data_IF_112111648923
#
_entry.id   IF_112111648923
#
_cell.length_a   1.000
_cell.length_b   1.000
_cell.length_c   1.000
_cell.angle_alpha   90.00
_cell.angle_beta   90.00
_cell.angle_gamma   90.00
#
_symmetry.space_group_name_H-M   'P 1'
#
loop_
_entity.id
_entity.type
_entity.pdbx_description
1 polymer ?
#
# COMPACT_ATOMS: atom_id res chain seq x y z
N UNK A 1 2.44 30.07 7.98
CA UNK A 1 2.65 29.13 7.02
C UNK A 1 2.72 27.79 7.71
N UNK A 2 3.32 27.92 8.88
CA UNK A 2 3.87 26.69 9.79
C UNK A 2 3.19 25.90 10.67
N UNK A 3 1.77 26.75 11.10
CA UNK A 3 0.90 26.38 11.77
C UNK A 3 -0.46 25.84 11.34
N UNK A 4 -0.58 26.32 9.95
CA UNK A 4 -1.20 25.61 8.70
C UNK A 4 -1.38 24.18 8.96
N UNK A 5 -0.35 24.16 8.18
CA UNK A 5 0.60 22.69 7.47
C UNK A 5 0.58 21.92 8.93
N UNK A 6 0.70 21.85 10.66
CA UNK A 6 0.96 21.06 11.61
C UNK A 6 -0.72 20.60 11.52
N UNK A 7 -1.68 21.41 11.47
CA UNK A 7 -2.96 21.24 11.19
C UNK A 7 -3.30 20.40 10.73
N UNK A 8 -2.92 20.61 9.05
CA UNK A 8 -3.43 19.41 8.19
C UNK A 8 -2.55 18.17 8.45
N UNK A 9 -1.78 17.97 8.75
CA UNK A 9 -1.27 17.11 9.29
C UNK A 9 -1.53 16.16 10.39
N UNK A 10 -2.09 16.73 11.48
CA UNK A 10 -2.98 16.42 12.38
C UNK A 10 -3.54 15.94 11.78
N UNK A 11 -4.31 15.94 11.53
CA UNK A 11 -6.04 15.69 10.70
C UNK A 11 -5.82 15.05 9.96
N UNK A 12 -4.95 14.54 8.95
CA UNK A 12 -4.75 13.32 8.01
C UNK A 12 -4.43 11.95 8.77
N UNK A 13 -3.61 12.37 9.85
CA UNK A 13 -3.45 11.00 11.48
C UNK A 13 -4.76 10.83 11.59
N UNK A 14 -5.28 11.78 12.35
CA UNK A 14 -6.46 11.17 12.88
C UNK A 14 -7.13 10.67 12.02
N UNK A 15 -7.57 10.68 10.22
CA UNK A 15 -7.95 10.31 9.87
C UNK A 15 -7.86 9.06 9.13
N UNK A 16 -6.52 8.44 9.45
CA UNK A 16 -6.19 7.54 8.82
C UNK A 16 -6.33 6.83 10.11
N UNK A 17 -6.12 7.21 11.70
CA UNK A 17 -6.32 6.58 12.53
C UNK A 17 -7.58 5.93 13.05
N UNK A 18 -8.66 6.64 12.29
CA UNK A 18 -10.19 6.56 12.18
C UNK A 18 -10.52 5.26 11.49
N UNK A 19 -9.57 5.52 9.78
CA UNK A 19 -10.35 4.71 9.22
C UNK A 19 -9.36 2.88 9.15
N UNK A 20 -8.24 2.89 10.12
CA UNK A 20 -7.49 2.00 10.54
C UNK A 20 -8.34 1.16 11.53
N UNK A 21 -9.33 1.92 12.69
CA UNK A 21 -10.15 1.20 13.43
C UNK A 21 -11.06 0.58 12.84
N UNK A 22 -11.72 1.25 11.90
CA UNK A 22 -12.68 1.82 10.96
C UNK A 22 -12.49 -0.27 10.29
N UNK A 23 -11.47 -0.44 9.63
CA UNK A 23 -10.75 -1.73 9.07
C UNK A 23 -10.77 -2.99 9.86
N UNK A 24 -10.42 -2.38 11.70
CA UNK A 24 -10.15 -3.90 12.14
C UNK A 24 -11.80 -4.10 12.70
N UNK A 25 -12.51 -3.39 13.05
CA UNK A 25 -13.83 -3.46 13.13
C UNK A 25 -14.50 -4.36 12.22
N UNK A 26 -14.18 -4.16 10.55
CA UNK A 26 -15.26 -4.70 9.78
C UNK A 26 -14.37 -6.09 9.43
N UNK A 27 -13.10 -6.04 9.90
CA UNK A 27 -12.43 -7.65 9.82
C UNK A 27 -12.56 -8.56 11.43
N UNK A 28 -13.16 -7.94 12.28
CA UNK A 28 -14.01 -8.53 13.45
C UNK A 28 -15.23 -8.83 12.73
N UNK A 29 -15.94 -8.21 12.59
CA UNK A 29 -17.45 -8.14 11.52
C UNK A 29 -17.47 -9.53 10.78
N UNK A 30 -16.45 -9.46 9.82
CA UNK A 30 -16.03 -10.56 9.04
C UNK A 30 -15.72 -11.78 9.53
N UNK A 31 -15.02 -12.50 10.64
CA UNK A 31 -14.89 -12.93 11.25
C UNK A 31 -15.74 -13.94 11.80
N UNK A 32 -16.81 -13.04 12.54
CA UNK A 32 -17.79 -13.51 13.46
C UNK A 32 -19.16 -13.68 12.76
N UNK A 33 -18.42 -13.27 11.35
CA UNK A 33 -20.03 -13.75 10.38
C UNK A 33 -20.22 -15.04 10.52
N UNK A 34 -21.83 -15.69 10.86
CA UNK A 34 -22.14 -16.76 10.68
C UNK A 34 -23.46 -16.87 9.94
N UNK A 35 -23.89 -15.37 8.89
CA UNK A 35 -24.83 -15.51 8.10
C UNK A 35 -24.22 -15.81 6.84
N UNK A 36 -25.83 -15.36 5.80
CA UNK A 36 -25.27 -16.11 4.81
C UNK A 36 -24.45 -15.22 3.83
N UNK A 37 -23.84 -15.81 2.94
CA UNK A 37 -23.06 -15.17 2.02
C UNK A 37 -22.67 -13.69 1.17
N UNK A 38 -24.43 -13.21 1.55
CA UNK A 38 -24.73 -11.62 0.74
C UNK A 38 -24.44 -10.92 2.14
N UNK A 39 -24.40 -11.13 3.35
CA UNK A 39 -23.67 -10.27 4.30
C UNK A 39 -22.33 -10.40 4.67
N UNK A 40 -21.79 -11.26 4.06
CA UNK A 40 -20.35 -11.68 3.86
C UNK A 40 -19.78 -10.27 2.73
N UNK A 41 -20.69 -10.73 1.71
CA UNK A 41 -20.19 -9.91 0.35
C UNK A 41 -20.31 -8.35 0.84
N UNK A 42 -21.70 -7.87 1.74
CA UNK A 42 -21.43 -6.50 1.74
C UNK A 42 -20.45 -5.67 2.96
N UNK A 43 -20.67 -7.13 3.91
CA UNK A 43 -19.04 -6.74 4.54
C UNK A 43 -17.80 -6.58 4.36
N UNK A 44 -17.65 -6.97 2.86
CA UNK A 44 -16.33 -6.76 2.29
C UNK A 44 -16.29 -5.90 1.32
N UNK A 45 -17.74 -5.47 1.16
CA UNK A 45 -17.77 -3.89 0.26
C UNK A 45 -16.94 -2.70 1.03
N UNK A 46 -17.67 -2.52 2.26
CA UNK A 46 -17.41 -1.90 3.36
C UNK A 46 -15.82 -1.50 3.70
N UNK A 47 -15.64 -2.83 4.07
CA UNK A 47 -14.14 -2.89 4.30
C UNK A 47 -12.73 -2.63 3.18
N UNK A 48 -13.44 -2.82 2.26
CA UNK A 48 -12.79 -2.74 0.48
C UNK A 48 -13.06 -0.78 0.44
N UNK A 49 -13.80 -0.06 0.88
CA UNK A 49 -13.94 1.09 0.70
C UNK A 49 -12.96 1.81 1.71
N UNK A 50 -13.40 1.47 2.95
CA UNK A 50 -12.23 1.95 4.06
C UNK A 50 -11.12 1.52 3.81
N UNK A 51 -10.47 0.63 3.23
CA UNK A 51 -8.95 0.38 2.71
C UNK A 51 -8.62 1.31 1.47
N UNK A 52 -9.47 2.19 0.49
CA UNK A 52 -9.25 2.86 -0.01
C UNK A 52 -9.00 4.17 0.21
N UNK A 53 -9.98 4.78 1.45
CA UNK A 53 -9.81 5.83 2.00
C UNK A 53 -8.59 5.77 3.15
N UNK A 54 -8.32 4.90 3.59
CA UNK A 54 -6.67 4.49 4.33
C UNK A 54 -5.49 4.83 3.48
N UNK A 55 -5.79 4.33 2.11
CA UNK A 55 -4.61 4.53 1.38
C UNK A 55 -4.68 5.65 0.71
N UNK A 56 -5.75 6.43 0.28
CA UNK A 56 -6.17 7.93 -0.27
C UNK A 56 -4.76 8.79 1.06
N UNK A 57 -5.53 8.51 2.01
CA UNK A 57 -4.74 9.54 3.33
C UNK A 57 -3.41 9.20 3.84
N UNK A 58 -2.98 7.98 3.39
CA UNK A 58 -1.80 7.15 3.62
C UNK A 58 -0.86 8.42 2.21
N UNK A 59 -1.18 8.37 1.33
CA UNK A 59 -0.87 9.03 0.67
C UNK A 59 -0.72 10.51 0.24
N UNK A 60 -1.63 11.12 0.86
CA UNK A 60 -1.70 12.67 1.42
C UNK A 60 -1.02 13.11 2.28
N UNK A 61 -0.79 12.05 3.61
CA UNK A 61 0.31 12.41 4.32
C UNK A 61 1.57 12.37 4.02
N UNK A 62 2.19 11.45 2.61
CA UNK A 62 3.54 11.40 2.18
C UNK A 62 3.38 12.66 1.63
N UNK A 63 2.52 13.11 0.63
CA UNK A 63 2.79 14.21 0.20
C UNK A 63 2.94 15.47 1.07
N UNK A 64 2.52 15.56 2.22
CA UNK A 64 2.63 16.55 3.04
C UNK A 64 4.14 16.47 3.55
N UNK A 65 4.73 15.23 4.05
CA UNK A 65 5.80 15.51 4.19
C UNK A 65 6.88 15.47 2.68
N UNK A 66 6.85 15.50 1.86
CA UNK A 66 7.68 16.26 0.12
C UNK A 66 7.60 17.64 0.39
N UNK A 67 6.81 18.27 1.32
CA UNK A 67 6.29 19.91 0.68
C UNK A 67 7.09 20.04 2.12
N UNK A 68 7.46 19.42 3.55
CA UNK A 68 7.99 20.06 4.47
C UNK A 68 9.46 20.81 4.38
N UNK A 69 9.92 21.64 4.49
CA UNK A 69 10.87 22.57 4.04
C UNK A 69 12.01 22.41 4.93
N UNK A 70 11.65 21.71 6.49
CA UNK A 70 12.47 21.49 7.89
C UNK A 70 13.06 19.70 7.19
N UNK A 71 13.99 19.09 7.50
CA UNK A 71 14.64 17.88 7.03
C UNK A 71 14.24 17.12 8.31
N UNK A 72 14.34 17.62 9.43
CA UNK A 72 13.88 16.49 10.56
C UNK A 72 12.75 16.45 10.94
N UNK A 73 11.64 17.40 10.05
CA UNK A 73 9.86 17.01 10.17
C UNK A 73 9.80 15.95 9.09
N UNK A 74 10.15 16.60 7.82
CA UNK A 74 10.20 15.62 6.63
C UNK A 74 10.70 13.92 6.94
N UNK A 75 11.35 13.94 7.71
CA UNK A 75 12.14 12.29 7.74
C UNK A 75 11.16 12.16 9.62
N UNK A 76 10.68 12.84 9.96
CA UNK A 76 9.69 12.37 10.97
C UNK A 76 8.08 11.85 10.24
N UNK A 77 7.83 13.09 9.66
CA UNK A 77 6.66 12.28 8.58
C UNK A 77 6.80 11.47 7.96
N UNK A 78 7.65 10.87 7.31
CA UNK A 78 8.13 10.18 6.20
C UNK A 78 8.14 8.38 7.16
N UNK A 79 8.90 8.42 7.99
CA UNK A 79 8.72 7.36 9.45
C UNK A 79 7.34 7.05 9.64
N UNK A 80 6.68 7.96 10.25
CA UNK A 80 4.96 7.59 10.31
C UNK A 80 4.48 7.32 8.97
N UNK A 81 4.52 7.80 7.78
CA UNK A 81 3.82 7.12 6.41
C UNK A 81 4.22 5.74 6.49
N UNK A 82 5.28 5.33 7.04
CA UNK A 82 6.02 3.72 6.98
C UNK A 82 5.26 3.09 7.61
N UNK A 83 5.09 3.49 8.80
CA UNK A 83 4.38 2.74 10.10
C UNK A 83 2.75 2.52 9.26
N UNK A 84 2.35 3.81 9.04
CA UNK A 84 0.72 3.45 8.05
C UNK A 84 1.03 2.40 7.48
N UNK A 85 2.01 2.49 6.51
CA UNK A 85 2.12 1.56 5.14
C UNK A 85 2.20 -0.34 6.06
N UNK A 86 2.82 -0.30 6.77
CA UNK A 86 3.14 -1.49 7.83
C UNK A 86 1.91 -1.92 8.55
N UNK A 87 1.15 -1.07 9.24
CA UNK A 87 -0.15 -1.61 9.24
C UNK A 87 -1.27 -2.06 8.64
N UNK A 88 -1.14 -1.18 7.70
CA UNK A 88 -2.51 -1.23 6.19
C UNK A 88 -1.97 -2.95 5.58
N UNK A 89 -0.66 -3.30 5.49
CA UNK A 89 -0.47 -4.72 5.16
C UNK A 89 -0.60 -5.92 6.03
N UNK A 90 -1.05 -5.38 7.26
CA UNK A 90 -0.74 -5.96 8.37
C UNK A 90 -2.50 -6.68 8.50
N UNK A 91 -3.47 -5.06 8.25
CA UNK A 91 -4.89 -5.22 8.18
C UNK A 91 -5.02 -6.05 6.94
N UNK A 92 -4.79 -6.11 5.67
CA UNK A 92 -4.78 -6.62 4.69
C UNK A 92 -4.75 -8.33 5.03
N UNK A 93 -3.80 -8.66 6.01
CA UNK A 93 -3.27 -10.51 6.03
C UNK A 93 -4.36 -10.45 6.86
N UNK A 94 -4.91 -10.00 7.59
CA UNK A 94 -5.94 -10.27 9.06
C UNK A 94 -6.80 -10.22 8.34
N UNK A 95 -7.66 -9.21 7.10
CA UNK A 95 -8.88 -9.07 6.68
C UNK A 95 -8.97 -10.57 5.65
N UNK A 96 -8.11 -10.99 4.66
CA UNK A 96 -7.96 -12.33 4.43
C UNK A 96 -8.18 -13.14 4.84
N UNK A 97 -7.10 -13.58 6.06
CA UNK A 97 -7.35 -14.49 7.11
C UNK A 97 -9.18 -14.89 7.65
N UNK A 98 -9.45 -13.26 8.16
CA UNK A 98 -11.03 -13.72 8.54
C UNK A 98 -12.24 -13.77 7.25
N UNK A 99 -12.10 -13.70 6.20
CA UNK A 99 -12.69 -13.70 4.95
C UNK A 99 -12.62 -15.49 4.84
N UNK A 100 -11.51 -16.00 4.88
CA UNK A 100 -11.49 -17.46 4.34
C UNK A 100 -11.68 -18.37 5.54
N UNK A 101 -11.56 -17.73 6.94
CA UNK A 101 -12.28 -18.26 8.18
C UNK A 101 -13.70 -18.27 8.04
N UNK A 102 -14.40 -16.95 7.87
CA UNK A 102 -15.94 -17.06 7.50
C UNK A 102 -16.51 -18.01 6.55
N UNK A 103 -15.89 -18.05 5.41
CA UNK A 103 -16.08 -18.71 4.21
C UNK A 103 -16.25 -20.42 4.67
N UNK A 104 -15.14 -20.73 5.32
CA UNK A 104 -15.32 -22.24 5.62
C UNK A 104 -16.22 -22.12 6.93
N UNK A 105 -16.57 -21.72 7.56
CA UNK A 105 -17.81 -21.57 8.87
C UNK A 105 -19.33 -21.88 7.90
N UNK A 106 -19.33 -20.66 7.18
CA UNK A 106 -20.44 -20.82 6.03
C UNK A 106 -20.82 -22.41 5.74
N UNK A 107 -19.57 -22.33 4.55
CA UNK A 107 -20.07 -24.16 3.52
C UNK A 107 -19.89 -25.11 5.09
N UNK A 108 -19.68 -24.96 6.16
CA UNK A 108 -19.85 -26.22 7.37
C UNK A 108 -21.11 -26.01 7.66
N UNK A 109 -21.50 -24.71 8.02
CA UNK A 109 -22.93 -25.09 8.11
C UNK A 109 -23.87 -25.16 7.27
N UNK A 110 -23.96 -24.79 5.93
CA UNK A 110 -24.25 -25.76 4.87
C UNK A 110 -24.71 -26.83 4.61
N UNK A 111 -23.00 -27.39 4.56
CA UNK A 111 -22.82 -29.02 4.70
C UNK A 111 -23.53 -29.85 5.74
N UNK A 112 -23.32 -29.00 6.87
CA UNK A 112 -24.20 -29.76 8.08
C UNK A 112 -25.49 -29.60 8.09
N UNK A 113 -26.21 -28.88 7.28
CA UNK A 113 -27.45 -28.77 6.79
C UNK A 113 -27.82 -29.87 6.25
N UNK A 114 -26.81 -30.02 4.75
CA UNK A 114 -27.02 -31.03 3.77
C UNK A 114 -26.96 -32.11 3.92
N UNK A 115 -25.91 -32.36 5.02
CA UNK A 115 -25.94 -33.88 5.74
C UNK A 115 -26.98 -34.16 6.90
N UNK A 116 -27.70 -33.37 7.27
CA UNK A 116 -29.08 -33.92 7.57
C UNK A 116 -29.67 -34.29 7.16
N UNK A 117 -30.15 -33.30 5.70
CA UNK A 117 -31.01 -33.56 4.45
C UNK A 117 -30.81 -34.84 3.79
N UNK A 118 -30.04 -36.08 3.70
CA UNK A 118 -30.36 -36.86 2.94
C UNK A 118 -30.52 -36.94 1.30
N UNK A 119 -30.38 -36.53 0.78
CA UNK A 119 -30.00 -37.14 -0.78
C UNK A 119 -29.26 -36.57 -1.41
N UNK A 120 -28.36 -37.48 -2.49
CA UNK A 120 -27.27 -37.87 -3.33
C UNK A 120 -26.90 -36.65 -4.75
N UNK A 121 -27.47 -36.06 -4.57
CA UNK A 121 -28.12 -35.62 -6.53
C UNK A 121 -27.21 -34.37 -7.08
N UNK A 122 -26.86 -33.46 -6.37
CA UNK A 122 -26.08 -32.27 -6.83
C UNK A 122 -24.40 -32.12 -6.89
N UNK A 123 -24.08 -32.71 -7.54
CA UNK A 123 -22.44 -32.79 -7.58
C UNK A 123 -21.24 -32.43 -8.72
N UNK A 124 -22.69 -31.28 -9.30
CA UNK A 124 -21.89 -31.08 -10.52
C UNK A 124 -21.53 -29.25 -11.45
N UNK A 125 -22.70 -28.75 -10.29
CA UNK A 125 -22.35 -26.70 -10.82
C UNK A 125 -21.52 -26.47 -10.08
N UNK A 126 -20.65 -26.68 -8.64
CA UNK A 126 -20.48 -26.30 -7.46
C UNK A 126 -18.22 -26.43 -7.45
N UNK A 127 -18.24 -26.77 -8.69
CA UNK A 127 -16.60 -26.85 -9.10
C UNK A 127 -16.01 -25.99 -10.19
N UNK A 128 -17.28 -25.63 -10.48
CA UNK A 128 -16.84 -24.31 -11.59
C UNK A 128 -16.32 -23.04 -11.55
N UNK A 129 -17.10 -23.04 -10.16
CA UNK A 129 -17.72 -21.64 -9.94
C UNK A 129 -16.40 -21.52 -8.35
N UNK A 130 -15.82 -22.24 -8.36
CA UNK A 130 -14.44 -22.23 -7.34
C UNK A 130 -13.31 -22.12 -8.22
N UNK A 131 -13.05 -22.38 -8.91
CA UNK A 131 -12.10 -22.72 -9.74
C UNK A 131 -11.68 -20.94 -11.12
N UNK A 132 -13.06 -20.93 -11.54
CA UNK A 132 -13.42 -19.62 -11.69
C UNK A 132 -13.09 -18.32 -10.92
N UNK A 133 -13.67 -18.06 -9.71
CA UNK A 133 -13.28 -17.18 -9.02
C UNK A 133 -11.99 -17.07 -8.04
N UNK A 134 -11.53 -18.19 -7.90
CA UNK A 134 -9.88 -18.60 -7.74
C UNK A 134 -8.91 -17.75 -8.72
N UNK A 135 -9.18 -18.49 -10.01
CA UNK A 135 -8.71 -17.44 -11.58
C UNK A 135 -8.28 -15.75 -10.96
N UNK A 136 -9.84 -15.61 -11.06
CA UNK A 136 -10.06 -14.00 -11.08
C UNK A 136 -9.19 -13.49 -9.91
N UNK A 137 -9.11 -14.29 -8.62
CA UNK A 137 -8.36 -13.39 -7.34
C UNK A 137 -6.84 -13.64 -7.51
N UNK A 138 -7.02 -14.76 -8.32
CA UNK A 138 -5.36 -14.63 -8.51
C UNK A 138 -4.33 -13.52 -9.80
N UNK A 139 -5.41 -13.45 -10.70
CA UNK A 139 -4.78 -12.35 -11.55
C UNK A 139 -5.27 -10.54 -11.33
N UNK A 140 -5.87 -10.67 -10.69
CA UNK A 140 -6.23 -9.60 -9.81
C UNK A 140 -5.25 -9.09 -9.02
N UNK A 141 -4.83 -10.31 -7.71
CA UNK A 141 -3.34 -10.08 -6.96
C UNK A 141 -2.10 -10.05 -7.52
N UNK A 142 -1.89 -10.61 -8.76
CA UNK A 142 -0.61 -10.59 -9.69
C UNK A 142 -0.64 -9.52 -10.26
N UNK A 143 -1.81 -8.46 -10.91
CA UNK A 143 -1.56 -7.62 -11.33
C UNK A 143 -0.91 -6.43 -10.29
N UNK A 144 -1.95 -6.74 -8.97
CA UNK A 144 -1.30 -5.50 -7.97
C UNK A 144 -0.19 -5.71 -7.34
N UNK A 145 0.45 -7.01 -7.25
CA UNK A 145 1.94 -6.85 -6.68
C UNK A 145 2.82 -6.89 -7.83
N UNK A 146 2.15 -6.79 -9.47
CA UNK A 146 3.34 -6.17 -10.68
C UNK A 146 3.42 -4.73 -10.09
N UNK A 147 2.44 -3.99 -10.26
CA UNK A 147 2.31 -2.45 -10.03
C UNK A 147 2.73 -1.43 -8.69
N UNK A 148 2.93 -2.83 -7.62
CA UNK A 148 3.40 -2.84 -6.34
C UNK A 148 5.07 -2.56 -6.73
N UNK A 149 5.18 -3.73 -6.98
CA UNK A 149 6.65 -4.00 -7.44
C UNK A 149 7.41 -2.52 -8.79
N UNK A 150 6.75 -2.00 -9.46
CA UNK A 150 6.75 -0.76 -10.16
C UNK A 150 7.32 0.50 -9.33
N UNK A 151 5.83 0.75 -8.28
CA UNK A 151 6.75 1.94 -7.57
C UNK A 151 7.19 1.58 -6.61
N UNK A 152 8.18 0.46 -6.03
CA UNK A 152 9.11 0.49 -5.17
C UNK A 152 10.51 0.25 -5.92
N UNK A 153 10.56 -0.26 -7.35
CA UNK A 153 11.50 -0.05 -8.67
C UNK A 153 11.70 1.39 -8.59
N UNK A 154 10.76 2.52 -8.88
CA UNK A 154 10.93 3.45 -8.87
C UNK A 154 11.11 4.43 -8.15
N UNK A 155 11.34 3.94 -6.64
CA UNK A 155 11.46 4.32 -5.32
C UNK A 155 12.73 4.08 -4.77
N UNK A 156 13.61 3.01 -5.36
CA UNK A 156 14.75 2.69 -5.47
C UNK A 156 15.48 3.18 -6.31
N UNK A 157 15.67 3.22 -7.54
CA UNK A 157 15.87 4.39 -8.73
C UNK A 157 16.43 5.41 -8.43
N UNK A 158 15.43 6.31 -7.46
CA UNK A 158 15.82 7.95 -6.82
C UNK A 158 16.34 7.66 -5.74
N UNK A 159 16.62 6.37 -5.17
CA UNK A 159 17.62 6.44 -3.63
C UNK A 159 19.20 6.50 -4.81
N UNK A 160 19.34 5.63 -5.72
CA UNK A 160 20.49 5.56 -6.40
C UNK A 160 21.05 6.57 -7.33
N UNK A 161 20.10 7.90 -7.53
CA UNK A 161 20.59 9.26 -8.13
C UNK A 161 21.25 9.95 -7.32
N UNK A 162 20.46 9.62 -5.72
CA UNK A 162 21.27 10.47 -4.46
C UNK A 162 22.37 10.35 -4.11
N UNK A 163 22.78 9.03 -4.09
CA UNK A 163 23.86 8.08 -3.79
C UNK A 163 25.10 8.17 -5.06
N UNK A 164 24.13 8.10 -6.10
CA UNK A 164 25.72 7.99 -7.57
C UNK A 164 26.21 9.49 -8.05
N UNK A 165 26.09 10.78 -7.14
CA UNK A 165 26.81 11.79 -6.81
C UNK A 165 28.16 11.64 -5.81
N UNK A 166 29.12 10.97 -6.24
CA UNK A 166 30.38 11.40 -5.55
C UNK A 166 31.45 12.64 -6.10
N UNK A 167 31.30 13.43 -5.09
CA UNK A 167 32.36 14.41 -4.72
C UNK A 167 32.57 15.47 -6.17
N UNK A 168 32.19 16.49 -5.77
CA UNK A 168 32.74 17.91 -5.92
C UNK A 168 34.03 18.11 -5.22
N UNK A 169 34.78 17.31 -5.58
CA UNK A 169 36.42 17.23 -4.89
C UNK A 169 37.05 18.28 -4.91
N UNK A 170 37.56 19.37 -4.54
CA UNK A 170 38.21 20.18 -4.43
C UNK A 170 38.78 21.36 -5.00
N UNK A 171 39.12 22.37 -4.91
CA UNK A 171 40.05 23.75 -5.29
C UNK A 171 41.32 23.15 -5.98
N UNK A 172 41.26 23.60 -7.44
CA UNK A 172 42.89 24.39 -7.96
C UNK A 172 43.28 25.30 -7.63
N UNK A 173 44.26 25.80 -7.29
CA UNK A 173 44.27 27.48 -7.05
C UNK A 173 44.52 27.74 -8.34
N UNK A 174 44.17 28.95 -8.47
CA UNK A 174 44.38 29.83 -9.91
C UNK A 174 46.26 30.34 -9.69
N UNK A 175 46.57 29.58 -10.61
CA UNK A 175 48.03 29.86 -10.74
C UNK A 175 47.99 30.82 -12.07
N UNK A 176 48.25 31.69 -11.85
CA UNK A 176 48.62 32.79 -12.84
C UNK A 176 50.00 33.06 -13.38
N UNK A 177 49.59 32.45 -14.61
CA UNK A 177 51.24 32.39 -15.38
C UNK A 177 51.34 33.31 -16.96
N UNK A 178 51.41 35.03 -16.75
CA UNK A 178 52.12 35.20 -18.08
C UNK A 178 52.76 34.95 -19.06
N UNK A 179 52.04 34.42 -20.49
CA UNK A 179 52.97 35.43 -21.18
C UNK A 179 52.43 35.16 -22.86
N UNK A 180 52.66 36.28 -23.36
CA UNK A 180 51.76 37.07 -24.89
C UNK A 180 52.26 36.13 -26.39
N UNK A 181 51.74 36.58 -27.25
CA UNK A 181 51.19 35.73 -28.07
C UNK A 181 52.14 35.47 -29.70
N UNK A 182 51.57 34.61 -30.21
CA UNK A 182 51.61 35.00 -31.74
C UNK A 182 52.56 34.23 -32.59
N UNK A 183 51.87 34.14 -33.95
CA UNK A 183 52.51 33.29 -34.84
C UNK A 183 53.33 32.96 -36.47
N UNK A 184 53.09 32.13 -37.03
CA UNK A 184 54.33 31.96 -38.24
C UNK A 184 55.41 32.46 -38.90
N UNK A 185 56.36 31.48 -39.41
CA UNK A 185 56.70 31.33 -40.46
C UNK A 185 57.53 30.58 -40.65
N UNK A 186 57.34 29.78 -41.80
CA UNK A 186 58.23 30.11 -43.03
C UNK A 186 59.81 29.32 -43.15
N UNK A 187 60.31 28.04 -43.13
CA UNK A 187 60.52 27.38 -44.49
C UNK A 187 60.83 25.87 -44.19
#
# INVERSE_FOLDING_TARGET
MATTLDVHVRMCNQEIVIFDLEVKAFIQDIRDCSGPLSTLTELNAKVKEKFHHLRLRIQELEQMAKEQDKESEKQALLQEVENHKKQLLSNQTAWRKANLACKIAIDNLEKAELLQGGDMRQRKTTKETLAQTSSNITESLMGISRMMSQQVRQSEEAMHILVSFPALQAGAPVQCCSQQPSPHDVH
#
